data_IF_276657501468
#
_entry.id   IF_276657501468
#
_cell.length_a   1.000
_cell.length_b   1.000
_cell.length_c   1.000
_cell.angle_alpha   90.00
_cell.angle_beta   90.00
_cell.angle_gamma   90.00
#
_symmetry.space_group_name_H-M   'P 1'
#
loop_
_entity.id
_entity.type
_entity.pdbx_description
1 polymer ?
#
# COMPACT_ATOMS: atom_id res chain seq x y z
N UNK A 1 -22.91 -8.29 -1.37
CA UNK A 1 -23.62 -7.32 -0.51
C UNK A 1 -22.74 -6.55 -1.14
N UNK A 2 -23.21 -4.77 -1.39
CA UNK A 2 -22.29 -4.38 -2.17
C UNK A 2 -21.99 -3.25 -1.08
N UNK A 3 -20.26 -3.31 -0.82
CA UNK A 3 -20.19 -2.34 0.41
C UNK A 3 -19.46 -1.40 -0.38
N UNK A 4 -19.93 -0.31 -0.12
CA UNK A 4 -18.85 1.27 -0.34
C UNK A 4 -18.40 2.12 0.63
N UNK A 5 -17.52 2.53 0.83
CA UNK A 5 -16.75 2.98 2.05
C UNK A 5 -17.74 4.60 1.62
N UNK A 6 -18.21 5.02 3.03
CA UNK A 6 -18.76 6.39 3.14
C UNK A 6 -17.21 7.71 3.00
N UNK A 7 -17.93 9.00 3.16
CA UNK A 7 -16.61 9.97 3.04
C UNK A 7 -16.14 10.28 4.43
N UNK A 8 -16.30 10.08 5.60
CA UNK A 8 -16.00 9.94 6.19
C UNK A 8 -15.07 8.58 7.11
N UNK A 9 -15.50 7.44 6.44
CA UNK A 9 -14.30 6.14 6.34
C UNK A 9 -13.51 6.40 6.05
N UNK A 10 -13.60 7.14 4.86
CA UNK A 10 -12.28 7.63 3.76
C UNK A 10 -11.34 8.47 3.94
N UNK A 11 -11.55 9.52 5.22
CA UNK A 11 -10.81 10.35 5.74
C UNK A 11 -10.73 9.60 6.56
N UNK A 12 -10.84 8.62 7.24
CA UNK A 12 -9.98 7.97 8.57
C UNK A 12 -8.84 6.94 8.33
N UNK A 13 -8.90 6.46 6.50
CA UNK A 13 -8.31 5.82 6.53
C UNK A 13 -7.63 6.22 5.02
N UNK A 14 -7.57 7.50 5.18
CA UNK A 14 -6.91 8.43 4.21
C UNK A 14 -6.80 8.21 2.59
N UNK A 15 -7.86 8.18 2.13
CA UNK A 15 -8.25 8.00 0.75
C UNK A 15 -9.31 9.19 0.62
N UNK A 16 -8.76 9.83 -0.37
CA UNK A 16 -9.75 11.55 -0.86
C UNK A 16 -11.59 10.89 -0.61
N UNK A 17 -12.18 11.86 -0.57
CA UNK A 17 -13.58 11.48 -0.52
C UNK A 17 -14.00 12.10 -2.10
N UNK A 18 -15.15 10.84 -2.26
CA UNK A 18 -16.01 11.37 -3.47
C UNK A 18 -16.51 12.60 -3.63
N UNK A 19 -16.29 13.31 -4.51
CA UNK A 19 -17.29 14.59 -4.67
C UNK A 19 -18.36 14.43 -5.32
N UNK A 20 -18.98 15.11 -5.24
CA UNK A 20 -20.72 14.97 -5.68
C UNK A 20 -20.78 15.58 -7.51
N UNK A 21 -19.66 16.51 -7.41
CA UNK A 21 -19.63 17.06 -9.12
C UNK A 21 -18.40 16.22 -10.17
N UNK A 22 -18.11 14.87 -9.63
CA UNK A 22 -17.67 13.92 -10.00
C UNK A 22 -18.91 12.67 -10.91
N UNK A 23 -18.31 12.65 -11.88
CA UNK A 23 -19.14 11.65 -12.87
C UNK A 23 -18.76 9.87 -12.67
N UNK A 24 -19.57 9.17 -12.61
CA UNK A 24 -19.22 8.04 -11.99
C UNK A 24 -19.32 6.98 -13.94
N UNK A 25 -18.62 6.14 -13.23
CA UNK A 25 -19.28 5.36 -14.41
C UNK A 25 -18.42 4.05 -14.14
N UNK A 26 -19.64 2.98 -13.98
CA UNK A 26 -20.14 1.12 -13.80
C UNK A 26 -19.43 0.01 -14.75
N UNK A 27 -17.97 0.24 -14.72
CA UNK A 27 -17.56 -1.07 -15.77
C UNK A 27 -18.04 -2.72 -14.82
N UNK A 28 -18.36 -3.30 -16.09
CA UNK A 28 -18.13 -5.04 -15.69
C UNK A 28 -17.10 -5.12 -14.32
N UNK A 29 -17.33 -6.21 -14.12
CA UNK A 29 -16.44 -6.38 -12.51
C UNK A 29 -16.78 -5.89 -11.57
N UNK A 30 -17.89 -5.42 -11.45
CA UNK A 30 -17.95 -4.27 -9.98
C UNK A 30 -17.04 -3.27 -10.03
N UNK A 31 -16.56 -2.84 -11.13
CA UNK A 31 -15.59 -1.63 -10.93
C UNK A 31 -16.76 -0.29 -11.35
N UNK A 32 -16.32 0.71 -10.37
CA UNK A 32 -16.74 1.88 -9.92
C UNK A 32 -15.39 3.01 -10.53
N UNK A 33 -15.08 4.02 -11.86
CA UNK A 33 -14.49 4.68 -12.11
C UNK A 33 -15.04 5.94 -11.99
N UNK A 34 -14.34 6.79 -10.95
CA UNK A 34 -14.60 8.13 -11.12
C UNK A 34 -13.88 9.21 -11.72
N UNK A 35 -14.55 9.99 -12.86
CA UNK A 35 -13.86 11.38 -13.54
C UNK A 35 -13.86 12.83 -12.69
N UNK A 36 -13.24 13.51 -12.31
CA UNK A 36 -13.08 14.30 -12.63
C UNK A 36 -12.88 15.70 -13.84
N UNK A 37 -13.77 15.64 -14.39
CA UNK A 37 -13.96 16.32 -16.05
C UNK A 37 -13.42 15.20 -16.70
N UNK A 38 -12.31 14.97 -17.51
CA UNK A 38 -11.93 14.27 -18.25
C UNK A 38 -10.75 13.13 -17.29
N UNK A 39 -10.38 13.40 -16.17
CA UNK A 39 -10.07 12.58 -15.67
C UNK A 39 -10.24 11.69 -14.97
N UNK A 40 -9.34 10.33 -14.49
CA UNK A 40 -9.71 9.56 -13.80
C UNK A 40 -9.00 9.90 -13.16
N UNK A 41 -9.98 9.94 -11.78
CA UNK A 41 -8.80 10.07 -10.55
C UNK A 41 -8.91 9.38 -9.42
N UNK A 42 -10.40 8.40 -9.46
CA UNK A 42 -10.37 7.38 -8.32
C UNK A 42 -11.29 6.34 -9.29
N UNK A 43 -10.56 4.71 -8.27
CA UNK A 43 -11.40 3.33 -8.97
C UNK A 43 -11.87 2.65 -7.21
N UNK A 44 -13.19 2.40 -7.49
CA UNK A 44 -13.64 1.08 -6.62
C UNK A 44 -13.34 -0.01 -7.11
N UNK A 45 -13.09 -0.84 -6.74
CA UNK A 45 -13.30 -2.47 -7.21
C UNK A 45 -13.76 -2.99 -6.12
N UNK A 46 -15.05 -3.89 -6.01
CA UNK A 46 -15.52 -4.43 -5.17
C UNK A 46 -15.83 -5.44 -5.44
N UNK A 47 -16.57 -6.71 -4.25
CA UNK A 47 -17.25 -8.40 -4.97
C UNK A 47 -17.70 -8.60 -3.09
N UNK A 48 -18.01 -9.57 -2.89
CA UNK A 48 -18.58 -10.08 -1.68
C UNK A 48 -17.18 -10.44 -0.86
N UNK A 49 -16.06 -10.79 -1.23
CA UNK A 49 -14.93 -10.88 -0.45
C UNK A 49 -13.77 -9.82 -0.87
N UNK A 50 -13.65 -8.93 -1.24
CA UNK A 50 -12.94 -8.16 -1.76
C UNK A 50 -13.38 -6.80 -1.67
N UNK A 51 -12.68 -5.68 -1.62
CA UNK A 51 -12.89 -4.26 -1.66
C UNK A 51 -11.47 -3.53 -1.90
N UNK A 52 -11.39 -2.90 -3.02
CA UNK A 52 -10.18 -2.15 -3.06
C UNK A 52 -10.49 -0.67 -3.74
N UNK A 53 -9.81 0.53 -3.18
CA UNK A 53 -10.00 1.82 -3.60
C UNK A 53 -8.85 2.58 -4.01
N UNK A 54 -8.57 3.00 -4.92
CA UNK A 54 -7.27 3.48 -4.96
C UNK A 54 -7.59 4.51 -6.29
N UNK A 55 -6.37 5.56 -6.21
CA UNK A 55 -6.40 6.77 -7.16
C UNK A 55 -5.66 6.30 -8.76
N UNK A 56 -6.36 7.17 -9.69
CA UNK A 56 -5.41 7.10 -10.71
C UNK A 56 -5.22 8.10 -11.08
N UNK A 57 -4.68 9.30 -12.23
CA UNK A 57 -4.23 10.19 -13.25
C UNK A 57 -4.48 9.83 -14.71
N UNK A 58 -5.29 9.17 -15.19
CA UNK A 58 -5.54 9.25 -16.23
C UNK A 58 -6.59 9.62 -16.90
N UNK A 59 -6.34 10.70 -17.79
CA UNK A 59 -7.10 11.02 -19.03
C UNK A 59 -7.82 10.60 -19.81
N UNK A 60 -9.02 10.87 -20.32
CA UNK A 60 -9.81 10.08 -21.35
C UNK A 60 -10.21 11.43 -22.36
N UNK A 61 -10.96 10.86 -23.50
CA UNK A 61 -11.03 11.27 -24.34
C UNK A 61 -12.50 11.37 -24.22
N UNK A 62 -13.40 12.45 -25.63
CA UNK A 62 -14.64 12.28 -25.68
C UNK A 62 -14.97 10.63 -26.41
N UNK A 63 -14.26 10.04 -27.06
CA UNK A 63 -14.43 8.45 -27.78
C UNK A 63 -14.24 7.89 -26.18
N UNK A 64 -13.80 8.45 -25.16
CA UNK A 64 -13.64 6.87 -24.21
C UNK A 64 -12.34 6.40 -23.91
N UNK A 65 -10.96 6.71 -25.20
CA UNK A 65 -10.56 6.40 -24.69
C UNK A 65 -9.60 6.85 -23.82
N UNK A 66 -8.39 6.21 -22.84
CA UNK A 66 -7.84 6.46 -21.96
C UNK A 66 -6.51 6.95 -22.84
N UNK A 67 -6.07 8.33 -22.41
CA UNK A 67 -5.03 8.44 -23.46
C UNK A 67 -3.56 7.98 -23.28
N UNK A 68 -2.62 7.63 -23.97
CA UNK A 68 -0.94 7.54 -23.04
C UNK A 68 -0.21 8.42 -22.68
N UNK A 69 0.09 8.30 -21.73
CA UNK A 69 1.51 9.51 -20.98
C UNK A 69 2.60 10.04 -21.68
N UNK A 70 2.66 9.21 -23.07
CA UNK A 70 3.92 9.21 -23.91
C UNK A 70 3.54 8.97 -25.56
N UNK A 71 4.22 9.86 -26.26
CA UNK A 71 3.98 9.68 -27.85
C UNK A 71 4.05 8.45 -28.45
N UNK A 72 4.58 7.20 -27.95
CA UNK A 72 4.71 5.95 -28.17
C UNK A 72 3.53 5.05 -27.75
N UNK A 73 3.02 5.92 -26.76
CA UNK A 73 1.27 4.60 -26.37
C UNK A 73 0.43 4.71 -27.31
N UNK A 74 -0.33 2.95 -27.42
CA UNK A 74 -1.83 3.85 -27.76
C UNK A 74 -2.65 4.00 -26.92
N UNK A 75 -3.80 4.54 -27.43
CA UNK A 75 -5.31 4.78 -26.74
C UNK A 75 -5.62 3.72 -26.37
N UNK A 76 -6.44 3.55 -25.35
CA UNK A 76 -6.90 2.45 -24.81
C UNK A 76 -8.78 2.69 -24.24
N UNK A 77 -9.54 1.69 -25.19
CA UNK A 77 -11.11 1.81 -24.57
C UNK A 77 -11.12 1.70 -23.50
N UNK A 78 -11.83 2.54 -22.66
CA UNK A 78 -12.15 2.43 -21.33
C UNK A 78 -13.03 1.13 -20.88
N UNK A 79 -12.57 0.08 -20.24
CA UNK A 79 -12.24 -0.80 -19.67
C UNK A 79 -11.73 -1.14 -18.44
N UNK A 80 -12.63 -2.69 -17.74
CA UNK A 80 -12.07 -2.98 -16.58
C UNK A 80 -10.42 -3.43 -16.86
N UNK A 81 -9.69 -3.95 -17.90
CA UNK A 81 -8.89 -4.76 -17.93
C UNK A 81 -7.24 -2.97 -17.88
N UNK A 82 -8.07 -2.33 -18.99
CA UNK A 82 -7.15 -1.35 -19.17
C UNK A 82 -7.45 -0.13 -18.11
N UNK A 83 -8.19 0.02 -17.01
CA UNK A 83 -7.76 0.75 -15.95
C UNK A 83 -7.36 -0.29 -14.85
N UNK A 84 -7.18 -1.21 -14.97
CA UNK A 84 -6.45 -2.01 -13.85
C UNK A 84 -5.03 -1.82 -14.82
N UNK A 85 -4.84 -2.00 -15.87
CA UNK A 85 -3.05 -1.69 -16.39
C UNK A 85 -2.75 -0.19 -15.78
N UNK A 86 -3.41 0.69 -15.90
CA UNK A 86 -2.72 2.19 -15.35
C UNK A 86 -2.24 2.26 -13.99
N UNK A 87 -1.44 3.09 -14.22
CA UNK A 87 -0.15 3.66 -13.08
C UNK A 87 -1.17 3.93 -11.80
N UNK A 88 -1.41 3.37 -10.81
CA UNK A 88 -2.15 3.61 -9.59
C UNK A 88 -1.19 4.54 -8.40
N UNK A 89 -1.73 5.92 -8.13
CA UNK A 89 -0.72 6.80 -7.25
C UNK A 89 -1.74 6.62 -6.09
N UNK A 90 -0.83 7.74 -4.99
CA UNK A 90 -1.21 8.05 -3.80
C UNK A 90 -1.35 6.72 -2.78
N UNK A 91 -2.62 6.62 -1.87
CA UNK A 91 -3.24 6.16 -0.82
C UNK A 91 -3.62 5.63 -1.46
N UNK A 92 -4.21 4.03 -1.24
CA UNK A 92 -5.06 3.38 -1.18
C UNK A 92 -5.53 2.04 0.10
N UNK A 93 -6.63 1.67 -0.30
CA UNK A 93 -7.26 0.93 0.79
C UNK A 93 -7.51 -0.73 -0.11
N UNK A 94 -6.99 -1.71 0.42
CA UNK A 94 -7.38 -2.73 0.63
C UNK A 94 -8.35 -3.51 1.61
N UNK A 95 -9.72 -4.30 1.44
CA UNK A 95 -9.81 -5.43 2.14
C UNK A 95 -9.83 -6.51 1.52
N UNK A 96 -9.54 -7.64 2.12
CA UNK A 96 -9.51 -9.24 1.22
C UNK A 96 -10.24 -10.00 2.42
N UNK A 97 -10.76 -10.63 1.89
CA UNK A 97 -11.27 -12.26 2.95
C UNK A 97 -11.20 -13.04 2.12
N UNK A 98 -10.64 -13.93 1.48
CA UNK A 98 -10.30 -15.53 1.24
C UNK A 98 -9.86 -16.33 2.12
N UNK A 99 -9.62 -17.85 1.91
CA UNK A 99 -9.52 -19.22 2.33
C UNK A 99 -8.40 -18.97 2.92
N UNK A 100 -7.71 -18.21 2.15
CA UNK A 100 -5.95 -18.10 2.88
C UNK A 100 -5.66 -16.82 3.02
N UNK A 101 -6.30 -15.88 2.99
CA UNK A 101 -6.26 -14.18 3.05
C UNK A 101 -7.01 -13.28 3.30
N UNK A 102 -6.75 -12.84 4.45
CA UNK A 102 -7.46 -12.02 5.50
C UNK A 102 -6.92 -10.86 5.85
N UNK A 103 -7.31 -9.90 5.34
CA UNK A 103 -6.92 -8.53 6.28
C UNK A 103 -7.61 -7.31 5.35
N UNK A 104 -7.37 -6.26 6.14
CA UNK A 104 -7.29 -4.75 5.76
C UNK A 104 -6.38 -4.24 5.28
N UNK A 105 -6.25 -3.13 4.59
CA UNK A 105 -4.92 -2.36 4.84
C UNK A 105 -4.58 -1.52 4.05
N UNK A 106 -3.68 -0.36 4.43
CA UNK A 106 -3.45 1.26 3.81
C UNK A 106 -2.64 1.24 3.44
N UNK A 107 -2.29 1.47 2.69
CA UNK A 107 -0.82 1.38 1.66
C UNK A 107 -0.97 3.50 1.00
N UNK A 108 0.08 3.25 -0.09
CA UNK A 108 0.52 4.24 -0.46
C UNK A 108 1.32 3.54 -2.13
N UNK A 109 0.74 3.92 -2.84
CA UNK A 109 1.17 3.33 -4.16
C UNK A 109 2.16 4.16 -4.92
N UNK A 110 2.42 5.48 -4.57
CA UNK A 110 3.58 6.33 -4.86
C UNK A 110 4.96 5.66 -4.09
N UNK A 111 4.64 5.60 -2.84
CA UNK A 111 6.18 5.63 -2.00
C UNK A 111 6.12 4.20 -1.91
N UNK A 112 5.48 2.87 -2.42
CA UNK A 112 5.38 1.39 -1.89
C UNK A 112 5.88 0.94 -0.18
N UNK A 113 4.75 1.74 0.30
CA UNK A 113 5.07 1.26 1.43
C UNK A 113 3.29 1.32 2.41
N UNK A 114 3.47 0.20 3.06
CA UNK A 114 2.03 0.13 3.72
C UNK A 114 2.02 1.06 5.29
N UNK A 115 1.05 1.67 5.58
CA UNK A 115 1.05 2.41 6.73
C UNK A 115 0.15 1.44 8.01
N UNK A 116 -0.40 0.79 7.64
CA UNK A 116 -1.34 -0.22 8.61
C UNK A 116 -1.75 -1.83 8.06
N UNK A 117 -1.51 -2.70 8.65
CA UNK A 117 -2.73 -4.02 8.19
C UNK A 117 -3.01 -4.49 9.44
N UNK A 118 -4.13 -4.70 9.31
CA UNK A 118 -4.69 -5.76 10.67
C UNK A 118 -3.26 -7.27 10.45
N UNK A 119 -2.91 -7.38 9.74
CA UNK A 119 -2.18 -8.57 9.92
C UNK A 119 -0.54 -8.55 10.82
N UNK A 120 -0.73 -6.75 11.25
CA UNK A 120 0.36 -6.98 12.30
C UNK A 120 0.19 -6.80 13.41
N UNK A 121 -1.37 -6.94 13.82
CA UNK A 121 -1.95 -7.32 15.04
C UNK A 121 -2.94 -8.12 14.98
N UNK A 122 -3.00 -9.26 13.64
CA UNK A 122 -3.11 -10.50 13.80
C UNK A 122 -4.96 -9.98 14.36
N UNK A 123 -5.35 -9.57 13.76
CA UNK A 123 -7.05 -9.11 13.90
C UNK A 123 -7.47 -10.03 12.33
N UNK A 124 -8.96 -10.71 13.16
CA UNK A 124 -9.72 -12.05 12.33
C UNK A 124 -10.57 -11.06 11.72
N UNK A 125 -10.47 -11.17 10.05
CA UNK A 125 -11.66 -9.85 9.77
C UNK A 125 -12.05 -10.70 8.42
N UNK A 126 -12.03 -11.91 8.80
CA UNK A 126 -12.75 -13.21 7.43
C UNK A 126 -13.99 -13.51 7.26
N UNK A 127 -15.02 -12.02 8.09
CA UNK A 127 -16.33 -12.21 7.87
C UNK A 127 -16.75 -10.47 7.02
N UNK A 128 -17.51 -10.02 7.01
CA UNK A 128 -18.01 -9.06 6.67
C UNK A 128 -17.98 -8.66 7.52
N UNK A 129 -18.87 -8.94 8.45
CA UNK A 129 -19.40 -8.23 9.99
C UNK A 129 -18.06 -8.21 10.54
N UNK A 130 -16.83 -8.67 10.68
CA UNK A 130 -15.81 -8.60 11.37
C UNK A 130 -15.60 -7.41 10.88
N UNK A 131 -15.44 -7.24 9.39
CA UNK A 131 -14.42 -6.34 8.81
C UNK A 131 -15.24 -4.91 9.29
N UNK A 132 -16.76 -4.68 8.89
CA UNK A 132 -17.14 -3.51 9.33
C UNK A 132 -17.38 -3.25 11.16
N UNK A 133 -17.13 -3.98 11.95
CA UNK A 133 -16.98 -3.84 13.41
C UNK A 133 -15.72 -3.18 13.53
N UNK A 134 -14.53 -4.13 12.94
CA UNK A 134 -13.27 -3.62 13.01
C UNK A 134 -13.23 -1.73 12.47
N UNK A 135 -13.85 -1.01 11.22
CA UNK A 135 -13.71 -0.62 10.02
C UNK A 135 -14.50 0.35 11.60
N UNK A 136 -15.57 0.41 12.29
CA UNK A 136 -16.39 1.11 13.29
C UNK A 136 -15.30 1.76 14.57
N UNK A 137 -14.71 0.60 14.85
CA UNK A 137 -13.64 0.48 16.45
C UNK A 137 -12.68 1.43 15.64
N UNK A 138 -12.02 1.38 13.95
CA UNK A 138 -11.31 1.97 14.30
C UNK A 138 -11.43 3.72 13.83
N UNK A 139 -13.11 4.03 13.15
CA UNK A 139 -13.09 5.37 12.96
C UNK A 139 -13.26 5.66 14.59
N UNK A 140 -13.74 5.13 15.64
CA UNK A 140 -14.00 5.58 16.67
C UNK A 140 -12.43 6.17 17.86
N UNK A 141 -11.63 5.10 17.46
CA UNK A 141 -10.38 5.04 17.84
C UNK A 141 -9.37 6.09 16.99
N UNK A 142 -9.88 6.67 16.09
CA UNK A 142 -9.11 7.54 15.56
C UNK A 142 -8.62 8.70 15.73
N UNK A 143 -7.55 9.16 16.56
CA UNK A 143 -7.28 10.50 17.37
C UNK A 143 -5.89 11.70 16.15
N UNK A 144 -6.25 12.50 16.68
CA UNK A 144 -5.55 14.11 16.01
C UNK A 144 -4.41 13.38 15.60
N UNK A 145 -3.75 12.55 16.39
CA UNK A 145 -2.31 12.22 16.65
C UNK A 145 -2.32 11.35 15.05
N UNK A 146 -3.21 9.90 14.75
CA UNK A 146 -3.63 9.43 13.93
C UNK A 146 -3.74 9.89 12.79
N UNK A 147 -4.08 10.93 12.25
CA UNK A 147 -4.47 12.05 11.29
C UNK A 147 -3.25 12.61 10.51
N UNK A 148 -1.99 13.19 11.74
CA UNK A 148 -1.44 14.09 11.70
C UNK A 148 -0.15 12.69 11.02
N UNK A 149 -0.41 11.09 11.51
CA UNK A 149 0.80 10.67 10.98
C UNK A 149 0.05 10.23 9.79
N UNK A 150 -0.76 10.14 9.19
CA UNK A 150 -1.49 9.89 8.03
C UNK A 150 -1.45 10.54 6.95
N UNK A 151 -1.76 11.83 7.45
CA UNK A 151 -1.26 13.36 6.46
C UNK A 151 0.08 13.45 6.26
N UNK A 152 1.11 13.00 7.23
CA UNK A 152 2.65 12.75 7.12
C UNK A 152 2.77 11.19 5.58
N UNK A 153 2.44 10.50 6.14
CA UNK A 153 2.36 9.13 5.38
C UNK A 153 1.70 9.77 3.75
N UNK A 154 0.91 9.93 3.78
CA UNK A 154 -0.04 10.91 2.30
C UNK A 154 0.92 11.42 1.20
N UNK A 155 1.77 12.25 1.66
CA UNK A 155 2.77 13.40 1.98
C UNK A 155 4.06 13.01 1.28
N UNK A 156 4.30 11.86 2.00
CA UNK A 156 6.21 11.16 1.99
C UNK A 156 6.27 11.05 0.31
N UNK A 157 7.47 11.43 -0.36
CA UNK A 157 8.08 10.65 -1.54
C UNK A 157 9.05 9.62 -1.36
N UNK A 158 8.80 9.31 -2.64
CA UNK A 158 9.78 7.71 -2.75
C UNK A 158 11.34 7.98 -2.51
N UNK A 159 12.02 8.13 -1.86
CA UNK A 159 13.43 7.98 -1.58
C UNK A 159 14.07 6.71 -2.17
N UNK A 160 14.80 6.56 -3.20
CA UNK A 160 16.42 5.64 -3.42
C UNK A 160 17.11 5.56 -2.15
N UNK A 161 17.25 4.34 -1.56
CA UNK A 161 17.88 4.07 -0.34
C UNK A 161 19.24 3.50 -0.92
N UNK A 162 20.57 3.49 -0.79
CA UNK A 162 21.49 2.75 -0.78
C UNK A 162 21.93 2.07 0.23
N UNK A 163 21.02 0.65 0.50
CA UNK A 163 20.90 0.04 1.54
C UNK A 163 22.44 -0.87 2.08
N UNK A 164 23.26 -0.05 3.09
CA UNK A 164 24.61 -1.20 3.28
C UNK A 164 24.48 -2.15 4.37
N UNK A 165 25.78 -2.83 4.35
CA UNK A 165 25.96 -3.78 4.97
C UNK A 165 26.25 -2.82 6.78
N UNK A 166 25.62 -3.54 7.50
CA UNK A 166 25.61 -2.67 8.52
C UNK A 166 24.68 -1.25 9.12
N UNK A 167 24.26 -0.74 8.10
CA UNK A 167 22.73 -0.39 8.11
C UNK A 167 21.86 -0.54 9.23
N UNK A 168 21.37 0.00 10.03
CA UNK A 168 20.14 0.21 10.98
C UNK A 168 19.07 0.07 10.53
N UNK A 169 17.82 -0.38 10.50
CA UNK A 169 16.14 0.29 9.76
C UNK A 169 15.30 -0.08 10.86
N UNK A 170 14.25 0.58 10.57
CA UNK A 170 13.08 0.67 11.23
C UNK A 170 12.03 0.37 10.44
N UNK A 171 10.87 -0.80 11.11
CA UNK A 171 9.92 -1.40 10.66
C UNK A 171 8.60 -1.23 11.28
N UNK A 172 7.46 -1.08 10.80
CA UNK A 172 6.50 -0.87 11.91
C UNK A 172 5.51 -1.95 12.75
N UNK A 173 5.65 -2.50 13.51
CA UNK A 173 5.02 -3.77 13.85
C UNK A 173 3.72 -3.73 14.43
N UNK A 174 3.16 -2.62 14.78
CA UNK A 174 1.49 -2.61 14.77
C UNK A 174 1.32 -1.02 14.86
N UNK A 175 0.08 -0.66 14.64
CA UNK A 175 -0.10 0.92 15.01
C UNK A 175 0.28 2.39 15.16
N UNK A 176 1.22 1.59 16.36
CA UNK A 176 1.73 2.71 17.63
C UNK A 176 3.12 2.41 17.39
N UNK A 177 3.46 0.89 17.51
CA UNK A 177 5.20 0.50 17.77
C UNK A 177 6.39 0.38 16.47
N UNK A 178 7.26 0.14 17.32
CA UNK A 178 8.56 0.15 15.78
C UNK A 178 9.13 -0.79 16.14
N UNK A 179 9.95 -1.82 15.43
CA UNK A 179 10.66 -3.21 15.66
C UNK A 179 12.04 -2.53 15.05
N UNK A 180 13.08 -2.89 15.05
CA UNK A 180 14.36 -2.29 14.81
C UNK A 180 15.00 -3.59 14.35
N UNK A 181 16.02 -3.45 13.10
CA UNK A 181 17.11 -4.36 12.42
C UNK A 181 18.42 -3.66 12.01
N UNK A 182 19.35 -4.90 11.67
CA UNK A 182 20.48 -4.77 11.41
C UNK A 182 20.72 -5.45 9.94
N UNK A 183 21.29 -4.97 8.52
CA UNK A 183 21.44 -5.15 7.29
C UNK A 183 22.83 -5.78 7.73
N UNK A 184 23.06 -7.60 7.64
CA UNK A 184 24.05 -8.01 7.68
C UNK A 184 24.56 -8.09 6.60
N UNK A 185 24.14 -8.71 5.65
CA UNK A 185 24.34 -9.14 4.45
C UNK A 185 23.72 -8.60 3.70
N UNK A 186 24.68 -7.94 1.63
CA UNK A 186 23.58 -7.88 0.79
C UNK A 186 23.93 -8.36 -0.53
N UNK A 187 23.21 -9.30 -0.55
CA UNK A 187 23.27 -10.14 -1.51
C UNK A 187 23.38 -10.43 -2.90
N UNK A 188 22.84 -9.06 -3.17
CA UNK A 188 23.07 -8.97 -4.54
C UNK A 188 24.79 -8.37 -4.89
N UNK A 189 25.09 -7.70 -3.50
CA UNK A 189 26.34 -7.58 -4.30
C UNK A 189 27.24 -8.30 -4.13
N UNK A 190 27.20 -9.70 -3.10
CA UNK A 190 27.56 -10.99 -3.28
C UNK A 190 27.86 -11.39 -5.07
N UNK A 191 26.51 -11.62 -5.63
CA UNK A 191 25.94 -11.52 -6.70
C UNK A 191 27.12 -11.49 -7.89
N UNK A 192 27.25 -10.10 -7.78
CA UNK A 192 28.28 -9.61 -8.46
C UNK A 192 29.86 -9.56 -8.43
N UNK A 193 30.23 -10.01 -7.06
CA UNK A 193 31.17 -9.89 -7.03
C UNK A 193 31.99 -11.62 -7.61
N UNK A 194 32.70 -11.09 -8.47
CA UNK A 194 33.22 -12.20 -9.29
C UNK A 194 34.52 -13.50 -8.74
N UNK A 195 35.13 -13.07 -7.11
CA UNK A 195 35.76 -14.03 -6.73
C UNK A 195 35.03 -15.04 -5.70
N UNK A 196 33.35 -14.58 -5.63
CA UNK A 196 32.46 -15.92 -4.85
C UNK A 196 32.31 -17.29 -5.84
N UNK A 197 33.30 -17.87 -5.75
CA UNK A 197 33.19 -19.10 -6.64
C UNK A 197 32.71 -20.20 -5.68
N UNK A 198 31.33 -20.62 -5.94
CA UNK A 198 30.41 -21.34 -5.42
C UNK A 198 29.22 -21.41 -5.75
N UNK A 199 28.41 -22.92 -5.28
CA UNK A 199 26.75 -22.81 -5.43
C UNK A 199 26.39 -22.77 -3.85
N UNK A 200 26.41 -21.05 -3.62
CA UNK A 200 26.04 -20.85 -2.10
C UNK A 200 24.34 -20.59 -2.54
N UNK A 201 23.35 -21.21 -1.21
CA UNK A 201 22.15 -21.88 -1.15
C UNK A 201 21.60 -19.47 -2.01
N UNK A 202 21.94 -19.16 -0.74
CA UNK A 202 21.65 -17.47 -0.87
C UNK A 202 22.02 -17.01 -2.17
N UNK A 203 23.09 -17.65 -2.82
CA UNK A 203 23.25 -16.70 -4.42
C UNK A 203 22.04 -16.97 -5.54
N UNK A 204 21.19 -18.21 -5.06
CA UNK A 204 20.39 -18.47 -5.82
C UNK A 204 19.29 -18.18 -5.58
N UNK A 205 19.04 -17.04 -4.75
CA UNK A 205 17.68 -16.26 -4.05
C UNK A 205 17.58 -15.45 -5.29
N UNK A 206 15.82 -15.76 -5.94
CA UNK A 206 15.58 -14.55 -6.72
C UNK A 206 15.47 -13.07 -6.15
N UNK A 207 15.35 -12.22 -7.11
CA UNK A 207 15.30 -10.73 -6.96
C UNK A 207 16.56 -9.86 -6.08
N UNK A 208 16.69 -9.18 -4.91
CA UNK A 208 17.37 -8.21 -4.54
C UNK A 208 17.50 -9.01 -2.60
N UNK A 209 17.60 -10.10 -2.32
CA UNK A 209 17.56 -10.49 -0.63
C UNK A 209 18.52 -9.81 0.06
N UNK A 210 18.53 -9.64 1.14
CA UNK A 210 18.94 -8.90 2.48
C UNK A 210 18.67 -10.32 3.41
N UNK A 211 19.83 -10.21 3.69
CA UNK A 211 20.48 -11.38 5.43
C UNK A 211 19.97 -10.33 5.83
N UNK A 212 19.47 -9.90 7.26
CA UNK A 212 18.90 -9.32 7.71
C UNK A 212 18.69 -9.78 9.51
N UNK A 213 19.42 -9.16 10.89
CA UNK A 213 18.65 -9.45 12.47
C UNK A 213 17.86 -8.73 12.70
N UNK A 214 16.62 -9.35 13.15
CA UNK A 214 16.03 -8.40 13.98
C UNK A 214 16.06 -8.63 15.54
N UNK A 215 16.26 -7.54 16.27
CA UNK A 215 16.43 -7.27 17.27
C UNK A 215 14.91 -7.51 17.70
N UNK A 216 14.99 -7.69 18.86
CA UNK A 216 13.72 -8.64 19.91
C UNK A 216 13.40 -7.05 21.33
N UNK A 217 13.36 -5.56 20.63
CA UNK A 217 13.50 -4.61 20.92
C UNK A 217 12.23 -3.70 20.25
N UNK A 218 10.76 -3.69 20.70
CA UNK A 218 9.85 -2.65 20.32
C UNK A 218 9.73 -1.16 21.10
N UNK A 219 9.37 -0.54 20.38
CA UNK A 219 9.26 1.15 21.00
C UNK A 219 8.75 1.81 20.09
N UNK A 220 7.62 2.56 21.01
CA UNK A 220 6.71 3.91 20.25
C UNK A 220 7.54 5.01 19.40
N UNK A 221 8.96 5.08 19.83
CA UNK A 221 9.44 5.83 19.07
C UNK A 221 10.07 5.40 17.96
N UNK A 222 10.21 5.79 16.39
CA UNK A 222 11.45 5.30 15.71
C UNK A 222 12.67 5.90 15.65
N UNK A 223 12.79 6.89 16.96
CA UNK A 223 14.63 7.18 17.18
C UNK A 223 15.05 6.38 18.34
N UNK A 224 15.45 5.68 18.64
CA UNK A 224 16.48 4.87 19.81
C UNK A 224 18.07 5.11 19.37
N UNK A 225 18.44 5.34 21.07
CA UNK A 225 19.89 5.35 20.51
C UNK A 225 20.64 3.26 20.55
N UNK A 226 21.24 3.28 19.67
CA UNK A 226 21.55 2.52 19.09
C UNK A 226 22.47 1.29 20.31
N UNK A 227 22.81 2.04 20.81
CA UNK A 227 23.39 1.23 22.14
C UNK A 227 22.31 0.19 22.89
N UNK A 228 21.43 0.26 22.96
CA UNK A 228 20.13 -0.52 22.98
C UNK A 228 20.02 -1.30 22.79
N UNK A 229 20.28 -1.37 21.13
CA UNK A 229 20.31 -2.48 20.62
C UNK A 229 21.31 -3.58 20.46
N UNK A 230 22.37 -3.33 20.77
CA UNK A 230 23.44 -4.14 21.52
C UNK A 230 23.39 -5.10 22.31
N UNK A 231 22.24 -5.32 23.28
CA UNK A 231 21.93 -6.15 24.30
C UNK A 231 21.49 -7.78 23.47
#
# INVERSE_FOLDING_TARGET
MNFILNNEQRKVLGLESVQENWTTINLKNQMIVFLDNKTIVKVIEYSETEYTEYQLSEIIDEDGLILPKTNKGKPKKLSYSSVQSCHKIGIYFKYETKAWVNYAMIGNHTTQKTFYSTNFEEINIDTFEKFSAWLHEWQKNFSEKDFFELETFKNETRHNIDIKEGDFFVFKVDKTNFGFGRVLLNIRKLKKDKNIIGHYGLLSLMGQPLAIKIYHKINPSKNINLSELKQ
#
